data_IF_645460745947
#
_entry.id   IF_645460745947
#
_cell.length_a   1.000
_cell.length_b   1.000
_cell.length_c   1.000
_cell.angle_alpha   90.00
_cell.angle_beta   90.00
_cell.angle_gamma   90.00
#
_symmetry.space_group_name_H-M   'P 1'
#
loop_
_entity.id
_entity.type
_entity.pdbx_description
1 polymer ?
#
# COMPACT_ATOMS: atom_id res chain seq x y z
N UNK A 1 -10.02 2.07 -8.70
CA UNK A 1 -9.01 0.98 -8.13
C UNK A 1 -8.55 1.63 -6.81
N UNK A 2 -8.64 0.90 -5.16
CA UNK A 2 -7.65 0.86 -4.34
C UNK A 2 -6.89 -0.30 -4.18
N UNK A 3 -5.77 0.08 -3.81
CA UNK A 3 -4.72 -1.17 -3.53
C UNK A 3 -4.50 -1.64 -2.06
N UNK A 4 -4.14 -2.74 -1.65
CA UNK A 4 -4.27 -2.80 -0.25
C UNK A 4 -2.91 -3.74 0.36
N UNK A 5 -1.91 -3.70 1.41
CA UNK A 5 -1.45 -4.38 1.21
C UNK A 5 -2.52 -5.29 2.80
N UNK A 6 -2.28 -6.52 2.85
CA UNK A 6 -2.80 -6.83 4.09
C UNK A 6 -1.91 -8.27 4.35
N UNK A 7 -2.58 -8.64 6.12
CA UNK A 7 -2.08 -10.31 6.42
C UNK A 7 -3.09 -11.04 6.39
N UNK A 8 -2.89 -12.29 5.69
CA UNK A 8 -4.12 -13.10 5.86
C UNK A 8 -3.17 -14.57 5.74
N UNK A 9 -4.17 -15.51 6.58
CA UNK A 9 -3.28 -16.82 6.89
C UNK A 9 -1.95 -16.76 6.67
N UNK A 10 -1.29 -16.10 7.64
CA UNK A 10 0.30 -16.18 8.15
C UNK A 10 0.61 -15.62 6.73
N UNK A 11 0.43 -14.78 6.09
CA UNK A 11 1.23 -14.25 4.56
C UNK A 11 0.56 -12.92 4.17
N UNK A 12 1.69 -12.84 3.70
CA UNK A 12 1.58 -11.16 3.26
C UNK A 12 0.87 -10.94 1.71
N UNK A 13 0.06 -10.59 1.40
CA UNK A 13 -0.26 -10.22 0.45
C UNK A 13 -0.94 -8.81 -0.39
N UNK A 14 -1.32 -8.67 -1.50
CA UNK A 14 -1.48 -7.33 -1.75
C UNK A 14 -2.86 -7.51 -2.74
N UNK A 15 -3.89 -6.73 -2.65
CA UNK A 15 -4.98 -6.57 -3.23
C UNK A 15 -6.08 -5.61 -4.05
N UNK A 16 -6.64 -5.83 -3.80
CA UNK A 16 -8.16 -4.34 -3.90
C UNK A 16 -9.27 -4.64 -3.59
N UNK A 17 -9.73 -3.53 -2.83
CA UNK A 17 -11.02 -3.36 -1.91
C UNK A 17 -11.72 -2.83 -2.96
N UNK A 18 -13.16 -3.95 -2.61
CA UNK A 18 -14.49 -3.63 -3.57
C UNK A 18 -15.49 -3.65 -2.46
N UNK A 19 -16.05 -2.64 -2.26
CA UNK A 19 -17.12 -2.37 -1.05
C UNK A 19 -16.49 -2.79 0.60
N UNK A 20 -16.79 -3.47 1.18
CA UNK A 20 -16.55 -3.89 2.82
C UNK A 20 -15.42 -5.64 2.41
N UNK A 21 -14.67 -5.61 0.93
CA UNK A 21 -14.00 -7.15 0.85
C UNK A 21 -12.98 -6.59 0.37
N UNK A 22 -12.08 -7.36 0.18
CA UNK A 22 -10.73 -7.60 -0.74
C UNK A 22 -10.75 -8.49 -1.60
N UNK A 23 -10.13 -8.56 -2.54
CA UNK A 23 -9.95 -8.97 -4.05
C UNK A 23 -8.26 -9.62 -3.25
N UNK A 24 -8.30 -10.82 -3.13
CA UNK A 24 -6.70 -11.53 -3.21
C UNK A 24 -5.76 -11.83 -4.20
N UNK A 25 -5.26 -10.74 -4.89
CA UNK A 25 -5.00 -10.32 -6.42
C UNK A 25 -4.26 -11.94 -6.28
N UNK A 26 -3.04 -11.99 -6.19
CA UNK A 26 -2.57 -13.60 -6.21
C UNK A 26 -3.60 -14.65 -5.90
N UNK A 27 -4.34 -15.27 -5.57
CA UNK A 27 -5.59 -15.91 -4.68
C UNK A 27 -6.15 -16.30 -6.04
N UNK A 28 -6.66 -14.88 -6.76
CA UNK A 28 -7.61 -14.63 -7.54
C UNK A 28 -7.10 -15.40 -9.05
N UNK A 29 -5.58 -15.30 -9.45
CA UNK A 29 -5.06 -15.27 -10.84
C UNK A 29 -5.13 -16.86 -10.72
N UNK A 30 -4.37 -17.50 -9.38
CA UNK A 30 -3.91 -18.63 -8.97
C UNK A 30 -5.23 -20.00 -9.24
N UNK A 31 -6.56 -18.84 -8.63
CA UNK A 31 -7.96 -19.93 -9.36
C UNK A 31 -7.82 -20.45 -10.70
N UNK A 32 -7.65 -19.47 -11.83
CA UNK A 32 -7.82 -19.81 -12.87
C UNK A 32 -6.27 -20.77 -14.00
N UNK A 33 -5.22 -19.99 -13.11
CA UNK A 33 -4.23 -20.25 -13.63
C UNK A 33 -2.88 -19.40 -12.99
N UNK A 34 -1.54 -20.77 -13.01
CA UNK A 34 -0.59 -20.66 -12.52
C UNK A 34 0.16 -19.07 -12.72
N UNK A 35 0.21 -18.39 -11.90
CA UNK A 35 1.29 -17.19 -11.81
C UNK A 35 2.75 -17.56 -12.80
N UNK A 36 3.30 -16.94 -13.64
CA UNK A 36 4.70 -16.82 -13.83
C UNK A 36 5.20 -16.18 -12.58
N UNK A 37 6.51 -16.31 -12.91
CA UNK A 37 7.90 -15.83 -12.07
C UNK A 37 7.73 -14.21 -11.58
N UNK A 38 7.31 -13.64 -12.94
CA UNK A 38 7.24 -12.11 -12.89
C UNK A 38 6.03 -11.82 -12.59
N UNK A 39 5.07 -12.50 -12.76
CA UNK A 39 3.90 -12.11 -12.10
C UNK A 39 3.74 -12.14 -10.61
N UNK A 40 4.00 -13.68 -10.23
CA UNK A 40 4.31 -13.62 -8.70
C UNK A 40 5.15 -12.45 -8.04
N UNK A 41 6.38 -12.21 -8.34
CA UNK A 41 7.09 -11.40 -8.09
C UNK A 41 6.84 -9.75 -8.24
N UNK A 42 5.83 -9.52 -9.16
CA UNK A 42 4.59 -7.84 -9.07
C UNK A 42 3.61 -7.94 -7.68
N UNK A 43 3.10 -9.43 -7.28
CA UNK A 43 2.10 -9.42 -6.92
C UNK A 43 2.54 -9.84 -4.85
N UNK A 44 3.74 -10.01 -5.27
CA UNK A 44 4.66 -10.39 -3.36
C UNK A 44 4.28 -9.69 -2.64
N UNK A 45 4.29 -8.01 -3.06
CA UNK A 45 4.13 -6.51 -2.39
C UNK A 45 3.78 -5.52 -3.19
N UNK A 46 3.74 -4.40 -2.63
CA UNK A 46 3.03 -2.85 -2.96
C UNK A 46 4.00 -2.31 -3.78
N UNK A 47 5.32 -2.51 -3.48
CA UNK A 47 6.70 -1.95 -4.58
C UNK A 47 6.78 -2.67 -5.75
N UNK A 48 6.67 -3.88 -5.51
CA UNK A 48 6.93 -4.66 -6.68
C UNK A 48 5.96 -4.60 -8.11
N UNK A 49 4.44 -4.23 -7.24
CA UNK A 49 3.43 -4.26 -7.66
C UNK A 49 3.50 -2.62 -8.68
N UNK A 50 3.84 -1.60 -7.74
CA UNK A 50 3.88 -0.26 -8.27
C UNK A 50 5.21 -0.20 -9.49
N UNK A 51 6.43 -1.10 -8.65
CA UNK A 51 7.42 -1.05 -10.87
C UNK A 51 7.03 -1.71 -11.56
N UNK A 52 6.10 -2.41 -10.98
CA UNK A 52 5.17 -3.48 -12.26
C UNK A 52 4.36 -2.34 -13.33
N UNK A 53 3.96 -1.53 -12.99
CA UNK A 53 2.99 -0.24 -13.97
C UNK A 53 2.38 -1.51 -13.83
N UNK A 54 1.95 -0.47 -15.57
CA UNK A 54 0.52 -1.06 -16.32
C UNK A 54 0.15 -2.15 -16.05
N UNK A 55 1.23 -2.98 -16.39
CA UNK A 55 1.31 -4.68 -16.27
C UNK A 55 0.45 -5.15 -15.15
N UNK A 56 1.45 -4.88 -13.99
CA UNK A 56 1.02 -5.28 -12.63
C UNK A 56 -0.38 -4.84 -12.52
N UNK A 57 -0.95 -3.73 -12.57
CA UNK A 57 -2.28 -3.14 -12.68
C UNK A 57 -3.15 -3.75 -13.55
N UNK A 58 -3.08 -4.35 -14.83
CA UNK A 58 -3.56 -5.71 -15.19
C UNK A 58 -3.88 -6.98 -14.84
N UNK A 59 -3.14 -7.36 -14.04
CA UNK A 59 -2.94 -8.08 -13.45
C UNK A 59 -4.32 -8.32 -12.20
N UNK A 60 -4.19 -7.01 -11.22
CA UNK A 60 -5.36 -6.86 -10.22
C UNK A 60 -6.69 -6.55 -11.01
N UNK A 61 -6.42 -6.12 -12.10
CA UNK A 61 -8.03 -5.96 -12.95
C UNK A 61 -8.82 -7.09 -13.17
N UNK A 62 -7.46 -8.00 -13.88
CA UNK A 62 -7.85 -9.94 -14.16
C UNK A 62 -8.24 -10.36 -12.98
N UNK A 63 -7.77 -10.47 -11.59
CA UNK A 63 -8.25 -10.63 -10.34
C UNK A 63 -9.52 -10.23 -10.03
N UNK A 64 -9.51 -8.92 -9.87
CA UNK A 64 -11.28 -8.85 -10.49
C UNK A 64 -12.25 -8.99 -10.53
N UNK A 65 -11.87 -9.76 -11.61
CA UNK A 65 -12.78 -9.96 -12.55
C UNK A 65 -12.92 -11.66 -12.41
N UNK A 66 -11.92 -12.50 -12.43
CA UNK A 66 -11.55 -13.24 -11.79
C UNK A 66 -12.72 -13.96 -10.26
N UNK A 67 -13.04 -12.97 -9.44
CA UNK A 67 -12.85 -12.98 -8.23
C UNK A 67 -14.64 -12.81 -7.89
N UNK A 68 -15.42 -12.11 -9.02
CA UNK A 68 -16.64 -12.39 -9.11
C UNK A 68 -17.66 -13.28 -9.63
N UNK A 69 -16.63 -14.38 -9.98
CA UNK A 69 -17.34 -16.16 -9.99
C UNK A 69 -16.40 -16.80 -9.24
N UNK A 70 -15.69 -15.98 -8.04
CA UNK A 70 -14.76 -17.39 -6.91
C UNK A 70 -14.71 -16.25 -5.77
N UNK A 71 -16.25 -16.52 -5.27
CA UNK A 71 -15.88 -15.99 -3.54
C UNK A 71 -14.42 -16.70 -3.04
N UNK A 72 -14.09 -17.25 -3.09
CA UNK A 72 -12.82 -17.93 -2.44
C UNK A 72 -11.97 -16.91 -2.21
N UNK A 73 -11.68 -16.01 -3.05
CA UNK A 73 -10.58 -15.36 -3.56
C UNK A 73 -11.13 -13.93 -2.56
N UNK A 74 -11.89 -13.76 -2.14
CA UNK A 74 -12.54 -12.79 -1.36
C UNK A 74 -12.20 -12.17 0.09
N UNK A 75 -12.03 -11.82 0.97
CA UNK A 75 -11.66 -11.64 2.25
C UNK A 75 -12.78 -10.27 3.01
N UNK A 76 -13.19 -10.83 3.72
CA UNK A 76 -14.06 -9.46 4.43
C UNK A 76 -12.87 -8.63 4.96
N UNK A 77 -12.84 -7.18 5.05
CA UNK A 77 -12.03 -6.23 5.58
C UNK A 77 -11.55 -6.55 7.40
N UNK A 78 -12.90 -7.33 7.82
CA UNK A 78 -12.85 -7.37 9.11
C UNK A 78 -12.01 -8.56 8.99
N UNK A 79 -12.23 -9.46 8.62
CA UNK A 79 -11.55 -11.04 8.54
C UNK A 79 -9.64 -10.88 8.39
N UNK A 80 -9.34 -9.25 7.79
CA UNK A 80 -7.77 -9.38 7.67
C UNK A 80 -7.50 -8.34 8.59
N UNK A 81 -6.00 -8.75 8.44
CA UNK A 81 -4.93 -6.79 9.18
C UNK A 81 -4.59 -6.49 7.80
N UNK A 82 -5.11 -4.98 8.10
CA UNK A 82 -4.59 -4.55 6.98
C UNK A 82 -3.46 -4.11 7.36
N UNK A 83 -2.74 -3.54 6.67
CA UNK A 83 -1.11 -3.32 6.67
C UNK A 83 -0.52 -1.64 6.29
N UNK A 84 0.23 -0.91 6.90
CA UNK A 84 0.28 0.13 6.03
C UNK A 84 0.65 0.52 4.26
N UNK A 85 0.67 0.85 3.56
CA UNK A 85 0.39 1.22 2.45
C UNK A 85 1.53 0.21 1.94
N UNK A 86 2.65 0.43 2.04
CA UNK A 86 4.44 0.65 1.71
C UNK A 86 5.20 0.21 3.14
N UNK A 87 6.07 -0.33 3.46
CA UNK A 87 6.94 -0.72 4.31
C UNK A 87 8.38 -0.20 3.55
N UNK A 88 8.92 1.33 3.99
CA UNK A 88 9.39 2.33 3.11
C UNK A 88 10.98 1.53 3.77
N UNK A 89 12.06 1.62 3.17
CA UNK A 89 13.40 1.94 3.52
C UNK A 89 13.62 2.91 4.23
N UNK A 90 13.64 3.96 3.81
CA UNK A 90 13.76 5.61 4.11
C UNK A 90 12.67 6.33 4.07
N UNK A 91 12.50 7.41 5.18
CA UNK A 91 11.42 8.00 5.20
C UNK A 91 12.24 9.93 5.41
N UNK A 92 11.85 10.27 4.07
CA UNK A 92 12.99 11.68 3.58
C UNK A 92 11.19 12.95 3.72
N UNK A 93 11.38 14.02 5.34
CA UNK A 93 10.54 14.33 5.34
C UNK A 93 11.01 15.82 5.11
N UNK A 94 10.90 16.46 4.63
CA UNK A 94 10.72 18.26 4.35
C UNK A 94 10.22 19.17 5.76
N UNK A 95 10.87 20.01 6.58
CA UNK A 95 10.42 20.75 7.71
C UNK A 95 9.74 21.99 6.82
N UNK A 96 8.80 22.69 7.67
CA UNK A 96 8.52 24.51 7.36
C UNK A 96 8.02 24.58 5.93
N UNK A 97 7.84 23.46 5.02
CA UNK A 97 7.29 24.15 3.66
C UNK A 97 5.99 24.22 3.33
N UNK A 98 5.00 24.40 4.37
CA UNK A 98 3.60 24.75 4.14
C UNK A 98 3.74 26.38 4.92
N UNK A 99 2.56 26.59 4.04
CA UNK A 99 2.88 28.24 4.85
C UNK A 99 1.68 28.52 5.54
N UNK A 100 1.07 27.75 6.16
CA UNK A 100 -0.02 27.54 7.31
C UNK A 100 0.76 27.36 8.44
N UNK A 101 1.61 26.14 8.34
CA UNK A 101 2.70 25.87 9.48
C UNK A 101 3.26 26.68 9.83
N UNK A 102 3.89 27.69 8.86
CA UNK A 102 5.13 28.74 9.33
C UNK A 102 4.21 29.87 10.01
N UNK A 103 2.89 30.00 9.32
CA UNK A 103 2.47 31.49 9.92
C UNK A 103 2.21 30.90 11.19
N UNK A 104 1.82 29.56 11.71
CA UNK A 104 1.26 29.25 12.95
C UNK A 104 2.65 29.35 13.92
N UNK A 105 4.00 29.87 13.29
CA UNK A 105 4.86 29.65 14.09
C UNK A 105 5.95 30.76 14.33
N UNK A 106 5.48 31.94 13.63
CA UNK A 106 6.07 33.26 13.07
C UNK A 106 7.37 32.92 12.22
N UNK A 107 7.46 32.18 11.36
CA UNK A 107 8.49 31.32 10.60
C UNK A 107 8.31 32.41 9.27
N UNK A 108 10.30 33.11 8.93
CA UNK A 108 10.05 34.08 7.85
C UNK A 108 9.71 33.11 6.85
N UNK A 109 9.64 33.87 5.21
CA UNK A 109 8.74 33.35 4.09
C UNK A 109 10.18 32.38 3.37
N UNK A 110 9.98 31.42 3.05
CA UNK A 110 10.71 30.06 2.54
C UNK A 110 11.61 30.87 1.77
N UNK A 111 11.02 32.28 0.66
CA UNK A 111 11.67 32.98 -0.47
C UNK A 111 13.22 33.01 -0.76
N UNK A 112 13.91 31.98 -1.37
CA UNK A 112 14.96 31.71 -0.97
C UNK A 112 15.84 31.30 -0.21
N UNK A 113 15.59 30.33 0.46
CA UNK A 113 15.65 29.45 1.49
C UNK A 113 15.51 28.04 0.51
N UNK A 114 17.02 27.11 1.18
CA UNK A 114 17.02 25.86 0.92
C UNK A 114 15.65 25.00 1.59
N UNK A 115 14.94 23.97 1.07
CA UNK A 115 14.22 23.43 2.06
C UNK A 115 14.82 22.67 2.65
N UNK A 116 14.60 22.31 4.04
CA UNK A 116 14.99 21.65 5.69
C UNK A 116 14.79 20.39 5.52
N UNK A 117 15.52 19.52 5.47
CA UNK A 117 15.35 18.16 5.37
C UNK A 117 15.37 17.28 6.06
N UNK A 118 14.67 16.48 7.17
CA UNK A 118 15.12 15.25 8.19
C UNK A 118 14.65 14.26 7.83
N UNK A 119 15.27 13.15 8.30
CA UNK A 119 15.04 11.60 8.09
C UNK A 119 13.55 11.05 9.19
N UNK A 120 13.07 10.17 9.34
CA UNK A 120 12.36 9.43 10.10
C UNK A 120 12.55 8.45 9.90
N UNK A 121 13.03 7.20 10.70
CA UNK A 121 12.57 5.92 11.17
C UNK A 121 11.72 5.16 10.43
N UNK A 122 11.97 4.10 9.21
CA UNK A 122 10.75 3.28 9.21
C UNK A 122 9.73 2.92 9.61
N UNK A 123 10.31 2.35 11.15
CA UNK A 123 9.73 2.01 12.42
C UNK A 123 8.24 2.91 13.22
N UNK A 124 8.56 4.03 12.44
CA UNK A 124 7.72 5.03 12.51
C UNK A 124 6.14 4.42 12.08
N UNK A 125 6.30 3.94 10.51
CA UNK A 125 5.12 3.65 9.94
C UNK A 125 4.77 2.12 10.54
N UNK A 126 3.43 2.64 10.99
CA UNK A 126 2.24 1.67 11.03
C UNK A 126 0.97 1.52 10.24
N UNK A 127 0.28 0.64 10.64
CA UNK A 127 -0.72 0.04 9.78
C UNK A 127 -2.04 0.87 10.31
N UNK A 128 -3.41 0.61 9.52
CA UNK A 128 -4.46 1.50 10.41
C UNK A 128 -4.91 0.12 11.44
N UNK A 129 -5.23 1.06 12.40
CA UNK A 129 -5.63 0.49 14.01
C UNK A 129 -4.32 0.04 14.58
N UNK A 130 -3.49 0.08 14.36
CA UNK A 130 -1.89 -0.17 14.78
C UNK A 130 -1.95 0.82 16.55
N UNK A 131 -1.43 0.58 17.47
CA UNK A 131 -1.38 0.91 18.44
C UNK A 131 -0.06 2.23 18.34
N UNK A 132 0.02 3.68 18.72
CA UNK A 132 1.03 4.17 18.61
C UNK A 132 1.30 4.09 20.28
N UNK A 133 2.68 4.01 20.18
CA UNK A 133 3.64 3.23 21.75
C UNK A 133 4.24 4.59 21.75
N UNK A 134 4.45 5.25 23.23
CA UNK A 134 4.80 6.54 23.52
C UNK A 134 5.91 5.99 24.55
#
# INVERSE_FOLDING_TARGET
MKLVRFHTQGALRVGAIEGEEIVDARSAIEVKRPLSEVEAAMLHDMVPLIEGGTRALDLVDEAIAISHANEECRRKLSEVRLLAPLAPGLILASGGNYKDHRDEKDEAPLAGREPEYFFKTPRSVIGPDDLIER
#
